data_IF_997261518088
#
_entry.id   IF_997261518088
#
_cell.length_a   1.000
_cell.length_b   1.000
_cell.length_c   1.000
_cell.angle_alpha   90.00
_cell.angle_beta   90.00
_cell.angle_gamma   90.00
#
_symmetry.space_group_name_H-M   'P 1'
#
loop_
_entity.id
_entity.type
_entity.pdbx_description
1 polymer ?
#
# COMPACT_ATOMS: atom_id res chain seq x y z
N UNK A 1 -11.12 -20.20 -21.10
CA UNK A 1 -10.83 -18.84 -20.36
C UNK A 1 -11.11 -18.37 -19.19
N UNK A 2 -10.24 -18.25 -18.53
CA UNK A 2 -10.36 -17.69 -17.00
C UNK A 2 -10.78 -16.42 -16.69
N UNK A 3 -11.99 -16.46 -15.98
CA UNK A 3 -12.26 -15.20 -16.03
C UNK A 3 -10.89 -14.56 -14.71
N UNK A 4 -10.62 -13.02 -15.50
CA UNK A 4 -9.45 -11.96 -14.85
C UNK A 4 -10.39 -12.03 -13.60
N UNK A 5 -9.76 -12.90 -12.43
CA UNK A 5 -10.37 -12.19 -11.01
C UNK A 5 -9.95 -11.04 -10.43
N UNK A 6 -10.05 -10.04 -10.28
CA UNK A 6 -9.46 -8.60 -9.41
C UNK A 6 -8.69 -8.95 -8.38
N UNK A 7 -7.09 -8.62 -7.87
CA UNK A 7 -6.41 -9.43 -7.05
C UNK A 7 -7.20 -8.74 -5.58
N UNK A 8 -6.91 -9.80 -4.50
CA UNK A 8 -7.42 -9.59 -3.21
C UNK A 8 -6.06 -8.93 -2.51
N UNK A 9 -4.89 -8.79 -3.06
CA UNK A 9 -3.87 -8.38 -2.39
C UNK A 9 -2.94 -7.98 -3.82
N UNK A 10 -2.25 -7.04 -3.31
CA UNK A 10 -1.31 -6.72 -4.59
C UNK A 10 -0.02 -5.91 -3.84
N UNK A 11 1.29 -6.54 -5.08
CA UNK A 11 2.59 -5.75 -4.76
C UNK A 11 2.22 -4.19 -5.12
N UNK A 12 2.78 -3.73 -4.31
CA UNK A 12 2.70 -1.80 -4.57
C UNK A 12 4.24 -1.03 -4.41
N UNK A 13 4.89 -1.03 -5.54
CA UNK A 13 6.24 -0.75 -5.22
C UNK A 13 6.03 1.40 -5.51
N UNK A 14 6.14 2.08 -4.53
CA UNK A 14 6.25 3.38 -4.25
C UNK A 14 7.40 3.64 -5.14
N UNK A 15 7.48 4.74 -5.90
CA UNK A 15 8.81 5.01 -6.16
C UNK A 15 9.41 5.71 -5.70
N UNK A 16 10.92 5.30 -6.07
CA UNK A 16 11.97 5.76 -4.95
C UNK A 16 12.27 7.23 -3.98
N UNK A 17 11.41 8.61 -4.77
CA UNK A 17 11.56 10.18 -4.30
C UNK A 17 10.96 9.47 -3.28
N UNK A 18 9.62 8.82 -3.24
CA UNK A 18 8.97 8.89 -1.72
C UNK A 18 9.23 7.67 -0.95
N UNK A 19 10.62 7.07 -1.02
CA UNK A 19 10.82 5.95 0.12
C UNK A 19 11.15 7.06 1.28
N UNK A 20 10.75 5.86 2.29
CA UNK A 20 10.92 6.81 3.67
C UNK A 20 10.14 8.66 3.76
N UNK A 21 8.97 8.87 3.50
CA UNK A 21 8.24 9.63 3.01
C UNK A 21 6.74 9.21 3.34
N UNK A 22 6.37 7.85 4.60
CA UNK A 22 4.99 7.85 4.65
C UNK A 22 4.40 8.92 5.27
N UNK A 23 3.32 8.86 5.46
CA UNK A 23 1.88 9.62 6.70
C UNK A 23 2.59 9.96 8.23
N UNK A 24 3.22 8.40 8.60
CA UNK A 24 3.03 8.20 10.07
C UNK A 24 4.80 8.82 10.04
N UNK A 25 5.55 8.72 9.25
CA UNK A 25 7.20 9.95 9.49
C UNK A 25 6.92 11.54 9.52
N UNK A 26 5.96 11.97 8.74
CA UNK A 26 5.77 13.05 8.11
C UNK A 26 4.91 14.32 9.31
N UNK A 27 3.53 13.19 9.53
CA UNK A 27 2.68 14.08 10.20
C UNK A 27 2.51 13.70 12.12
N UNK A 28 2.24 15.02 12.44
CA UNK A 28 2.40 14.80 14.18
C UNK A 28 1.76 13.93 14.21
N UNK A 29 2.05 13.24 15.40
CA UNK A 29 1.69 11.83 15.91
C UNK A 29 0.78 11.43 16.16
N UNK A 30 -0.11 12.53 17.15
CA UNK A 30 -1.98 12.59 17.38
C UNK A 30 -2.50 12.44 15.70
N UNK A 31 -2.17 13.72 14.93
CA UNK A 31 -2.82 13.51 13.95
C UNK A 31 -2.52 12.39 13.14
N UNK A 32 -1.78 11.44 13.16
CA UNK A 32 -1.37 9.80 12.55
C UNK A 32 -2.48 9.06 13.45
N UNK A 33 -2.41 9.10 14.85
CA UNK A 33 -3.23 8.29 15.78
C UNK A 33 -4.80 8.26 15.41
N UNK A 34 -5.15 9.51 14.82
CA UNK A 34 -6.10 9.96 14.31
C UNK A 34 -6.93 9.23 12.91
N UNK A 35 -5.89 9.24 12.11
CA UNK A 35 -6.01 8.59 11.01
C UNK A 35 -6.26 7.22 10.92
N UNK A 36 -5.02 6.06 12.30
CA UNK A 36 -5.14 5.13 12.00
C UNK A 36 -6.38 4.83 12.95
N UNK A 37 -7.11 5.61 13.91
CA UNK A 37 -8.49 5.34 14.88
C UNK A 37 -9.09 4.65 13.95
N UNK A 38 -9.43 5.84 12.93
CA UNK A 38 -10.39 6.13 12.11
C UNK A 38 -10.01 4.95 10.87
N UNK A 39 -9.66 4.63 10.54
CA UNK A 39 -9.14 3.61 9.33
C UNK A 39 -9.10 2.11 10.12
N UNK A 40 -8.82 2.07 11.45
CA UNK A 40 -9.39 0.41 11.66
C UNK A 40 -10.54 0.79 11.74
N UNK A 41 -11.36 1.67 12.75
CA UNK A 41 -12.79 1.49 12.90
C UNK A 41 -13.74 0.90 11.26
N UNK A 42 -13.32 1.90 10.47
CA UNK A 42 -13.81 2.01 9.08
C UNK A 42 -13.85 0.41 8.58
N UNK A 43 -12.72 -0.04 8.97
CA UNK A 43 -12.37 -1.60 8.68
C UNK A 43 -12.88 -2.47 9.22
N UNK A 44 -13.66 -2.54 10.09
CA UNK A 44 -14.02 -3.43 11.25
C UNK A 44 -12.88 -4.13 12.13
N UNK A 45 -11.50 -3.28 11.94
CA UNK A 45 -11.16 -4.39 12.54
C UNK A 45 -10.03 -5.37 12.11
N UNK A 46 -10.07 -5.24 11.01
CA UNK A 46 -9.99 -6.59 9.72
C UNK A 46 -8.82 -5.67 8.66
N UNK A 47 -7.94 -6.59 8.54
CA UNK A 47 -7.66 -7.07 7.37
C UNK A 47 -8.03 -7.30 6.04
N UNK A 48 -7.68 -5.70 5.42
CA UNK A 48 -8.94 -5.68 3.96
C UNK A 48 -8.68 -6.48 2.72
N UNK A 49 -6.88 -7.27 2.91
CA UNK A 49 -6.99 -8.04 1.84
C UNK A 49 -7.19 -9.37 2.03
N UNK A 50 -7.10 -10.22 3.60
CA UNK A 50 -7.40 -11.17 3.66
C UNK A 50 -7.87 -11.29 4.97
N UNK A 51 -8.52 -10.67 5.59
CA UNK A 51 -9.64 -10.23 6.54
C UNK A 51 -9.04 -11.26 8.24
N UNK A 52 -7.62 -11.02 8.32
CA UNK A 52 -7.19 -11.31 9.41
C UNK A 52 -7.57 -10.17 10.54
N UNK A 53 -7.61 -10.75 11.55
CA UNK A 53 -7.54 -9.54 12.84
C UNK A 53 -6.42 -9.16 13.69
N UNK A 54 -5.36 -9.70 13.86
CA UNK A 54 -4.42 -9.62 14.20
C UNK A 54 -3.56 -8.87 13.80
N UNK A 55 -2.55 -8.24 14.38
CA UNK A 55 -1.56 -7.04 13.82
C UNK A 55 -1.68 -6.57 13.04
N UNK A 56 -2.52 -5.13 13.06
CA UNK A 56 -2.99 -4.60 12.19
C UNK A 56 -2.19 -3.46 11.85
N UNK A 57 -1.99 -3.15 10.76
CA UNK A 57 -1.02 -1.84 10.36
C UNK A 57 -1.85 -0.93 9.44
N UNK A 58 -1.93 0.45 9.46
CA UNK A 58 -2.36 1.55 8.44
C UNK A 58 -1.60 1.73 7.17
N UNK A 59 -2.09 1.18 6.03
CA UNK A 59 -1.29 1.50 4.96
C UNK A 59 -1.65 2.47 4.23
N UNK A 60 -1.09 3.40 3.97
CA UNK A 60 -2.07 4.35 2.47
C UNK A 60 -1.73 3.87 1.01
N UNK A 61 -3.27 4.35 0.52
CA UNK A 61 -3.17 4.32 -1.14
C UNK A 61 -2.98 5.04 -1.50
N UNK A 62 -1.99 5.07 -2.40
CA UNK A 62 -1.47 6.24 -3.34
C UNK A 62 -1.98 5.71 -5.00
N UNK A 63 -2.77 7.24 -5.47
CA UNK A 63 -2.44 6.83 -7.12
C UNK A 63 -1.28 8.09 -7.41
N UNK A 64 -1.00 7.91 -8.79
CA UNK A 64 0.08 8.92 -9.49
C UNK A 64 -0.69 9.17 -10.94
N UNK A 65 -0.71 10.51 -10.60
CA UNK A 65 -1.54 11.17 -11.89
C UNK A 65 -0.81 12.54 -12.37
N UNK A 66 -0.15 12.38 -13.61
CA UNK A 66 1.01 13.18 -14.17
C UNK A 66 2.79 12.69 -13.26
N UNK A 67 2.73 14.11 -12.68
CA UNK A 67 3.53 14.51 -12.25
C UNK A 67 3.42 14.69 -10.46
N UNK A 68 2.02 14.79 -10.09
CA UNK A 68 1.16 14.65 -8.97
C UNK A 68 1.11 12.83 -8.58
N UNK A 69 1.81 12.57 -7.03
CA UNK A 69 0.81 11.90 -6.14
C UNK A 69 -0.38 11.94 -5.19
N UNK A 70 -0.97 11.28 -5.09
CA UNK A 70 -2.45 11.79 -4.73
C UNK A 70 -2.73 10.57 -3.39
N UNK A 71 -3.00 10.98 -2.20
CA UNK A 71 -3.22 9.95 -1.48
C UNK A 71 -5.17 9.22 -1.38
N UNK A 72 -5.25 8.56 -1.94
CA UNK A 72 -6.80 7.97 -2.51
C UNK A 72 -7.07 7.65 -1.28
N UNK A 73 -6.92 7.03 -0.02
CA UNK A 73 -7.03 7.20 1.48
C UNK A 73 -5.83 6.08 2.15
N UNK A 74 -6.78 5.74 3.07
CA UNK A 74 -6.10 4.74 4.15
C UNK A 74 -6.67 3.37 4.00
N UNK A 75 -5.86 1.96 4.21
CA UNK A 75 -6.40 0.64 4.86
C UNK A 75 -5.55 0.00 5.82
N UNK A 76 -6.24 -0.53 6.56
CA UNK A 76 -6.18 -1.75 7.72
C UNK A 76 -5.59 -2.84 6.80
N UNK A 77 -4.33 -3.07 6.85
CA UNK A 77 -3.53 -4.46 6.42
C UNK A 77 -2.68 -4.88 7.42
N UNK A 78 -3.00 -6.37 7.68
CA UNK A 78 -1.86 -7.43 8.66
C UNK A 78 -0.74 -7.62 8.18
N UNK A 79 0.16 -7.07 9.18
CA UNK A 79 1.85 -6.97 8.77
C UNK A 79 2.15 -8.38 7.52
N UNK A 80 1.64 -9.69 7.21
CA UNK A 80 2.05 -9.93 5.85
C UNK A 80 1.73 -9.54 5.08
N UNK A 81 0.41 -9.08 4.41
CA UNK A 81 -0.46 -8.39 3.59
C UNK A 81 0.47 -6.61 3.53
N UNK A 82 0.93 -6.24 4.74
CA UNK A 82 1.12 -5.25 4.51
C UNK A 82 3.10 -5.23 3.84
N UNK A 83 3.35 -6.40 3.96
CA UNK A 83 4.91 -6.80 3.94
C UNK A 83 4.76 -7.27 2.24
N UNK A 84 3.75 -7.59 1.75
CA UNK A 84 3.89 -8.16 0.48
C UNK A 84 3.22 -6.64 -0.59
N UNK A 85 2.16 -5.75 -0.25
CA UNK A 85 2.13 -4.32 -0.41
C UNK A 85 3.68 -3.47 -0.57
N UNK A 86 4.22 -3.34 0.36
CA UNK A 86 5.59 -2.83 0.28
C UNK A 86 6.63 -4.39 -0.12
N UNK A 87 6.45 -4.92 -1.28
CA UNK A 87 7.73 -5.96 -1.36
C UNK A 87 9.12 -5.33 -1.92
N UNK A 88 9.46 -4.22 -2.08
CA UNK A 88 10.35 -3.68 -2.15
C UNK A 88 11.19 -3.42 -0.59
N UNK A 89 10.54 -2.91 0.32
CA UNK A 89 11.20 -2.66 1.70
C UNK A 89 11.69 -4.52 2.26
N UNK A 90 10.45 -5.20 1.68
CA UNK A 90 10.58 -6.31 2.26
C UNK A 90 11.46 -7.78 1.86
N UNK A 91 11.98 -7.30 0.90
CA UNK A 91 12.95 -7.97 -0.13
C UNK A 91 14.85 -7.50 0.71
N UNK A 92 14.08 -6.22 1.37
CA UNK A 92 15.69 -5.43 1.77
C UNK A 92 16.04 -5.96 3.24
N UNK A 93 14.66 -6.12 4.23
CA UNK A 93 14.24 -6.03 5.48
C UNK A 93 13.60 -7.42 6.28
N UNK A 94 13.24 -7.90 5.20
CA UNK A 94 11.89 -9.36 5.81
C UNK A 94 12.71 -10.64 5.11
N UNK A 95 11.27 -11.39 4.63
CA UNK A 95 11.43 -12.13 4.22
C UNK A 95 10.25 -12.36 3.07
N UNK A 96 10.78 -12.12 1.98
CA UNK A 96 10.58 -11.94 0.24
C UNK A 96 9.68 -13.08 0.04
N UNK A 97 10.39 -14.21 0.36
CA UNK A 97 9.78 -15.91 -0.03
C UNK A 97 8.52 -16.12 1.26
N UNK A 98 8.19 -15.37 2.26
CA UNK A 98 7.44 -15.56 3.00
C UNK A 98 6.23 -14.37 2.32
N UNK A 99 6.56 -13.71 2.31
CA UNK A 99 5.93 -13.03 1.27
C UNK A 99 4.98 -13.21 0.07
N UNK A 100 5.70 -13.73 -1.01
CA UNK A 100 5.62 -14.49 -1.93
C UNK A 100 4.71 -15.62 -2.00
N UNK A 101 5.00 -16.54 -0.38
CA UNK A 101 3.85 -17.20 -0.30
C UNK A 101 2.39 -16.92 0.45
N UNK A 102 2.73 -15.24 0.71
CA UNK A 102 1.34 -14.77 1.56
C UNK A 102 0.75 -14.03 0.21
N UNK A 103 1.45 -13.34 -1.05
CA UNK A 103 0.35 -13.26 -2.14
C UNK A 103 -0.10 -14.42 -2.60
N UNK A 104 0.62 -15.49 -2.88
CA UNK A 104 0.17 -16.73 -3.38
C UNK A 104 -1.52 -17.25 -2.61
N UNK A 105 -1.69 -17.16 -1.34
CA UNK A 105 -2.27 -17.96 -0.07
C UNK A 105 -3.43 -16.80 -0.54
N UNK A 106 -3.08 -15.34 -0.32
CA UNK A 106 -4.47 -14.11 -0.80
C UNK A 106 -5.24 -14.68 -1.85
N UNK A 107 -4.53 -14.48 -3.27
CA UNK A 107 -5.18 -14.27 -3.73
C UNK A 107 -5.59 -15.42 -4.34
N UNK A 108 -5.52 -16.89 -4.14
CA UNK A 108 -5.45 -18.29 -4.76
C UNK A 108 -4.74 -18.34 -5.79
N UNK A 109 -3.27 -18.15 -6.08
CA UNK A 109 -2.43 -17.48 -6.92
C UNK A 109 -1.53 -18.99 -7.06
N UNK A 110 -1.45 -19.47 -8.64
CA UNK A 110 0.35 -20.41 -8.69
C UNK A 110 1.24 -19.49 -8.73
N UNK A 111 2.24 -20.23 -8.46
CA UNK A 111 3.84 -19.51 -8.60
C UNK A 111 3.77 -18.70 -9.74
N UNK A 112 3.96 -18.98 -10.75
CA UNK A 112 3.33 -18.31 -12.01
C UNK A 112 2.87 -17.00 -12.30
N UNK A 113 1.65 -17.27 -11.31
CA UNK A 113 1.05 -16.15 -11.67
C UNK A 113 1.25 -14.67 -10.46
N UNK A 114 1.83 -15.43 -9.52
CA UNK A 114 2.10 -14.33 -8.26
C UNK A 114 3.76 -13.88 -8.92
N UNK A 115 4.48 -14.74 -9.39
CA UNK A 115 5.53 -14.22 -10.18
C UNK A 115 5.54 -13.12 -11.33
N UNK A 116 4.39 -12.81 -12.49
CA UNK A 116 4.30 -12.40 -13.62
C UNK A 116 3.52 -11.26 -12.58
N UNK A 117 2.29 -11.05 -11.44
CA UNK A 117 1.63 -9.80 -11.09
C UNK A 117 3.40 -9.48 -10.33
N UNK A 118 4.33 -9.72 -9.93
CA UNK A 118 5.37 -9.04 -8.99
C UNK A 118 6.03 -8.29 -9.94
N UNK A 119 6.20 -9.03 -11.23
CA UNK A 119 7.37 -8.41 -12.27
C UNK A 119 6.49 -7.55 -13.15
N UNK A 120 5.12 -7.13 -13.07
CA UNK A 120 4.59 -6.25 -14.08
C UNK A 120 4.25 -4.94 -12.67
N UNK A 121 4.27 -5.25 -11.51
CA UNK A 121 4.72 -3.99 -10.81
C UNK A 121 6.16 -3.56 -10.81
N UNK A 122 7.00 -4.37 -10.98
CA UNK A 122 8.35 -4.13 -11.39
C UNK A 122 8.52 -3.54 -12.15
N UNK A 123 7.94 -3.50 -13.61
CA UNK A 123 7.99 -2.82 -15.02
C UNK A 123 6.90 -1.16 -14.33
N UNK A 124 6.05 -1.42 -13.57
CA UNK A 124 5.19 -0.13 -13.33
C UNK A 124 6.16 0.71 -12.52
N UNK A 125 6.82 -0.06 -11.37
CA UNK A 125 7.87 0.80 -10.86
C UNK A 125 8.99 1.56 -11.31
N UNK A 126 9.28 0.88 -12.40
CA UNK A 126 10.39 1.32 -13.10
C UNK A 126 9.89 2.34 -14.32
N UNK A 127 8.80 2.29 -14.48
CA UNK A 127 7.76 3.91 -15.16
C UNK A 127 7.66 4.65 -14.07
N UNK A 128 7.24 4.54 -13.22
CA UNK A 128 7.07 5.23 -12.50
C UNK A 128 8.43 6.42 -11.98
N UNK A 129 9.20 5.65 -11.80
CA UNK A 129 10.49 6.26 -11.44
C UNK A 129 11.43 6.95 -12.48
N UNK A 130 10.97 7.02 -13.71
CA UNK A 130 11.17 7.74 -14.97
C UNK A 130 10.29 9.48 -14.75
N UNK A 131 9.73 9.25 -14.09
CA UNK A 131 8.74 10.69 -13.96
C UNK A 131 9.50 11.43 -12.66
N UNK A 132 9.24 13.02 -13.02
CA UNK A 132 9.81 13.95 -11.85
C UNK A 132 8.68 14.34 -11.10
N UNK A 133 8.10 13.54 -10.01
CA UNK A 133 6.98 14.11 -9.53
C UNK A 133 6.95 15.58 -8.80
N UNK A 134 5.97 16.62 -8.71
CA UNK A 134 6.18 18.07 -8.56
C UNK A 134 5.73 18.10 -7.28
N UNK A 135 4.43 17.22 -6.75
CA UNK A 135 3.50 17.79 -6.13
C UNK A 135 3.37 16.44 -5.21
N UNK A 136 2.21 16.35 -4.02
CA UNK A 136 1.67 15.57 -2.92
C UNK A 136 0.50 15.98 -3.19
N UNK A 137 -0.68 15.31 -3.70
CA UNK A 137 -2.53 15.92 -2.91
C UNK A 137 -2.50 14.80 -1.56
N UNK A 138 -2.94 15.41 -0.75
CA UNK A 138 -3.50 14.97 0.38
C UNK A 138 -4.45 15.30 0.91
N UNK A 139 -5.65 16.12 -0.27
CA UNK A 139 -6.64 16.89 0.10
C UNK A 139 -8.19 15.48 0.72
N UNK A 140 -7.42 14.22 0.42
CA UNK A 140 -8.51 13.17 1.22
C UNK A 140 -8.42 13.23 2.71
N UNK A 141 -7.34 14.01 3.16
CA UNK A 141 -7.22 13.72 4.42
C UNK A 141 -8.42 14.93 5.38
N UNK A 142 -8.41 16.27 4.83
CA UNK A 142 -9.26 16.75 4.92
C UNK A 142 -10.63 16.43 4.74
N UNK A 143 -11.01 16.25 3.47
CA UNK A 143 -12.47 15.95 2.69
C UNK A 143 -12.72 14.40 3.93
N UNK A 144 -12.02 14.03 3.82
CA UNK A 144 -12.40 11.77 4.83
C UNK A 144 -12.35 12.62 6.42
N UNK A 145 -11.38 13.07 7.01
CA UNK A 145 -11.04 13.16 8.06
C UNK A 145 -11.26 14.64 8.66
N UNK A 146 -11.58 15.83 7.86
CA UNK A 146 -11.37 17.14 8.25
C UNK A 146 -9.83 17.19 9.11
N UNK A 147 -8.73 16.64 8.47
CA UNK A 147 -7.37 17.22 8.10
C UNK A 147 -6.76 17.86 7.77
N UNK A 148 -6.56 18.86 8.14
CA UNK A 148 -5.41 19.65 7.35
C UNK A 148 -4.22 19.18 7.27
N UNK A 149 -3.47 18.87 6.50
CA UNK A 149 -2.00 18.30 5.98
C UNK A 149 -1.58 18.63 4.74
N UNK A 150 -0.48 19.55 4.62
CA UNK A 150 0.69 19.72 3.32
C UNK A 150 2.07 19.40 3.61
N UNK A 151 1.91 18.41 2.48
CA UNK A 151 3.56 17.93 2.25
C UNK A 151 4.42 18.69 1.41
#
# INVERSE_FOLDING_TARGET
>A
MTAYQTPRLTVDLVPRQFWRSSLAEQMPADQWQECRGWTFKRDEFRCRACGSESDLECDEIWSYDGNVRRLDGLQALCSPCHAVKHLGRTVHRGDPDAAMRHLMRVNDWSRAEAVRHRDEALVLFKERNRVEFVSTDTSWLLAWLGIEFHV
#
